data_IF_564062284908
#
_entry.id   IF_564062284908
#
_cell.length_a   1.000
_cell.length_b   1.000
_cell.length_c   1.000
_cell.angle_alpha   90.00
_cell.angle_beta   90.00
_cell.angle_gamma   90.00
#
_symmetry.space_group_name_H-M   'P 1'
#
loop_
_entity.id
_entity.type
_entity.pdbx_description
1 polymer ?
#
# COMPACT_ATOMS: atom_id res chain seq x y z
N UNK A 1 4.69 -17.78 12.03
CA UNK A 1 4.41 -16.54 11.08
C UNK A 1 3.32 -16.61 10.52
N UNK A 2 2.80 -15.73 9.81
CA UNK A 2 1.58 -16.03 8.88
C UNK A 2 2.06 -16.11 7.87
N UNK A 3 1.69 -17.30 7.10
CA UNK A 3 2.66 -17.52 5.72
C UNK A 3 2.26 -16.53 4.42
N UNK A 4 3.35 -15.54 4.60
CA UNK A 4 3.30 -14.60 3.84
C UNK A 4 4.61 -14.25 3.05
N UNK A 5 5.73 -14.74 3.45
CA UNK A 5 7.06 -14.66 3.42
C UNK A 5 8.10 -15.85 4.08
N UNK A 6 9.00 -15.84 3.24
CA UNK A 6 9.75 -16.61 2.97
C UNK A 6 11.65 -16.60 3.05
N UNK A 7 11.86 -16.63 4.08
CA UNK A 7 13.76 -16.89 4.08
C UNK A 7 14.16 -17.25 3.02
N UNK A 8 14.98 -16.41 1.69
CA UNK A 8 15.59 -17.82 1.26
C UNK A 8 17.04 -16.80 0.30
N UNK A 9 17.90 -17.55 0.15
CA UNK A 9 18.85 -17.07 -0.73
C UNK A 9 18.63 -15.77 -1.30
N UNK A 10 20.01 -14.53 -1.78
CA UNK A 10 20.03 -13.55 -2.39
C UNK A 10 19.98 -14.09 -3.60
N UNK A 11 18.85 -13.74 -4.45
CA UNK A 11 18.94 -13.89 -5.23
C UNK A 11 19.85 -13.27 -6.64
N UNK A 12 20.92 -13.97 -7.42
CA UNK A 12 22.35 -13.38 -8.33
C UNK A 12 21.00 -12.30 -9.56
N UNK A 13 20.05 -12.64 -10.18
CA UNK A 13 19.73 -12.15 -11.32
C UNK A 13 18.99 -11.02 -11.16
N UNK A 14 18.00 -11.12 -9.74
CA UNK A 14 16.71 -10.60 -9.74
C UNK A 14 17.34 -9.07 -8.84
N UNK A 15 16.20 -8.31 -9.35
CA UNK A 15 16.39 -6.96 -8.54
C UNK A 15 15.38 -7.57 -7.18
N UNK A 16 16.31 -6.93 -6.07
CA UNK A 16 15.74 -6.81 -4.39
C UNK A 16 15.64 -5.60 -4.03
N UNK A 17 14.35 -5.44 -3.62
CA UNK A 17 13.95 -3.74 -2.81
C UNK A 17 14.39 -3.78 -1.59
N UNK A 18 15.63 -2.71 -1.35
CA UNK A 18 15.66 -2.29 -0.05
C UNK A 18 14.78 -2.09 1.33
N UNK A 19 15.16 -2.65 2.08
CA UNK A 19 14.21 -1.99 3.40
C UNK A 19 14.74 -0.49 4.34
N UNK A 20 13.92 0.00 4.57
CA UNK A 20 13.89 1.14 6.21
C UNK A 20 12.81 1.02 6.90
N UNK A 21 13.78 0.46 8.00
CA UNK A 21 13.03 1.39 9.58
C UNK A 21 12.80 2.45 10.02
N UNK A 22 11.35 2.93 9.79
CA UNK A 22 11.27 3.72 10.16
C UNK A 22 10.33 4.10 11.66
N UNK A 23 11.11 3.98 13.11
CA UNK A 23 10.73 4.85 14.51
C UNK A 23 10.28 5.96 14.52
N UNK A 24 8.75 6.05 14.99
CA UNK A 24 7.73 7.27 15.29
C UNK A 24 7.51 7.07 16.74
N UNK A 25 7.64 8.19 17.56
CA UNK A 25 7.33 7.88 18.75
C UNK A 25 6.17 8.70 18.66
N UNK A 26 5.04 8.06 19.39
CA UNK A 26 3.43 8.72 19.84
C UNK A 26 3.47 9.42 21.26
N UNK A 27 3.69 10.61 20.82
CA UNK A 27 3.36 11.32 22.18
C UNK A 27 1.96 11.40 22.73
N UNK A 28 2.10 11.91 23.78
CA UNK A 28 0.46 12.89 23.93
C UNK A 28 0.92 14.29 24.08
N UNK A 29 -0.29 15.13 24.11
CA UNK A 29 -0.53 16.74 24.27
C UNK A 29 0.63 16.90 25.35
N UNK A 30 1.25 16.34 26.61
CA UNK A 30 1.87 16.67 27.48
C UNK A 30 3.33 16.20 27.33
N UNK A 31 3.89 15.72 26.11
CA UNK A 31 4.83 15.56 25.04
C UNK A 31 5.77 14.05 25.86
N UNK A 32 5.22 13.49 26.60
CA UNK A 32 5.41 12.03 27.14
C UNK A 32 4.95 10.95 25.82
N UNK A 33 6.15 10.06 25.92
CA UNK A 33 5.99 9.01 24.96
C UNK A 33 5.11 7.93 25.23
N UNK A 34 3.94 7.87 24.70
CA UNK A 34 3.03 6.93 25.36
C UNK A 34 3.57 5.45 24.07
N UNK A 35 4.16 5.73 23.46
CA UNK A 35 3.73 4.62 22.39
C UNK A 35 5.25 4.62 21.69
N UNK A 36 6.14 3.42 21.47
CA UNK A 36 7.00 3.53 20.04
C UNK A 36 6.62 2.82 19.07
N UNK A 37 6.33 3.13 17.68
CA UNK A 37 6.05 2.85 16.73
C UNK A 37 7.36 2.59 15.79
N UNK A 38 7.24 1.31 14.92
CA UNK A 38 8.10 1.15 13.37
C UNK A 38 7.23 0.84 12.79
N UNK A 39 7.75 1.12 11.52
CA UNK A 39 7.10 0.76 10.13
C UNK A 39 8.73 0.15 9.07
N UNK A 40 8.08 -0.95 9.00
CA UNK A 40 9.22 -1.50 7.88
C UNK A 40 8.66 -1.04 6.57
N UNK A 41 9.58 -0.36 5.77
CA UNK A 41 9.22 0.32 4.37
C UNK A 41 10.53 -0.13 3.69
N UNK A 42 9.66 -0.51 2.35
CA UNK A 42 10.67 -0.58 0.93
C UNK A 42 11.22 0.43 0.73
N UNK A 43 12.41 0.36 0.56
CA UNK A 43 13.51 1.70 -0.10
C UNK A 43 13.22 1.14 -1.55
N UNK A 44 11.94 2.19 -2.62
CA UNK A 44 11.68 1.88 -3.77
C UNK A 44 12.54 2.84 -4.30
N UNK A 45 13.99 2.56 -4.56
CA UNK A 45 15.18 3.76 -5.53
C UNK A 45 15.38 3.28 -6.62
N UNK A 46 14.10 2.08 -7.13
CA UNK A 46 14.38 1.92 -8.41
C UNK A 46 12.83 1.41 -8.90
N UNK A 47 11.76 2.55 -8.34
CA UNK A 47 10.66 3.13 -9.14
C UNK A 47 11.35 3.53 -10.73
N UNK A 48 11.28 2.30 -11.78
CA UNK A 48 11.70 2.95 -13.01
C UNK A 48 10.02 3.50 -13.46
N UNK A 49 9.98 5.12 -13.36
CA UNK A 49 8.90 5.64 -13.96
C UNK A 49 8.82 5.20 -15.66
N UNK A 50 7.98 3.98 -16.10
CA UNK A 50 8.27 3.20 -17.07
C UNK A 50 7.86 1.54 -16.41
N UNK A 51 7.08 1.71 -16.36
CA UNK A 51 5.88 1.15 -17.12
C UNK A 51 4.35 1.03 -16.97
N UNK A 52 3.70 1.81 -17.55
CA UNK A 52 2.38 2.18 -17.90
C UNK A 52 1.20 2.40 -16.27
N UNK A 53 1.97 3.71 -16.09
CA UNK A 53 1.52 4.37 -15.25
C UNK A 53 0.86 5.36 -16.14
N UNK A 54 0.37 5.27 -17.05
CA UNK A 54 -0.32 6.04 -18.68
C UNK A 54 -1.76 5.62 -18.60
N UNK A 55 -2.05 3.95 -17.63
CA UNK A 55 -3.18 3.94 -17.43
C UNK A 55 -3.66 4.07 -15.64
N UNK A 56 -3.16 5.41 -15.32
CA UNK A 56 -3.88 6.32 -13.85
C UNK A 56 -5.20 6.42 -14.74
N UNK A 57 -5.85 5.08 -14.73
CA UNK A 57 -7.42 5.19 -14.41
C UNK A 57 -7.85 5.30 -12.76
N UNK A 58 -7.15 6.54 -12.15
CA UNK A 58 -7.42 6.73 -10.74
C UNK A 58 -8.94 6.34 -11.02
N UNK A 59 -9.18 5.11 -9.95
CA UNK A 59 -10.06 4.56 -9.41
C UNK A 59 -11.83 6.24 -8.82
N UNK A 60 -10.80 7.46 -8.89
CA UNK A 60 -11.75 8.68 -8.44
C UNK A 60 -12.56 8.90 -9.79
N UNK A 61 -13.98 8.19 -9.64
CA UNK A 61 -14.95 8.61 -9.94
C UNK A 61 -15.58 10.07 -10.31
N UNK A 62 -15.39 10.61 -12.07
CA UNK A 62 -15.30 12.48 -11.90
C UNK A 62 -16.61 12.50 -11.45
N UNK A 63 -16.87 13.86 -10.83
CA UNK A 63 -17.84 14.47 -10.50
C UNK A 63 -19.09 14.54 -10.97
N UNK A 64 -18.59 14.62 -12.53
CA UNK A 64 -19.79 14.45 -13.38
C UNK A 64 -20.86 13.54 -13.76
N UNK A 65 -19.77 12.11 -14.09
CA UNK A 65 -20.54 10.54 -13.87
C UNK A 65 -21.11 10.30 -12.54
N UNK A 66 -20.67 11.23 -11.39
CA UNK A 66 -21.67 10.85 -10.25
C UNK A 66 -22.77 11.11 -10.15
N UNK A 67 -22.91 12.78 -10.52
CA UNK A 67 -24.04 13.50 -10.96
C UNK A 67 -25.08 12.82 -11.71
N UNK A 68 -24.59 12.76 -13.03
CA UNK A 68 -25.39 11.23 -13.81
C UNK A 68 -26.25 10.32 -12.99
N UNK A 69 -25.15 9.61 -12.31
CA UNK A 69 -25.38 8.40 -11.98
C UNK A 69 -26.78 8.82 -10.80
N UNK A 70 -26.57 9.99 -9.84
CA UNK A 70 -27.35 10.37 -9.00
C UNK A 70 -28.62 10.88 -9.80
N UNK A 71 -28.44 11.44 -10.72
CA UNK A 71 -29.59 11.59 -11.21
C UNK A 71 -30.19 10.70 -11.98
N UNK A 72 -30.28 9.49 -12.34
CA UNK A 72 -30.40 8.24 -12.92
C UNK A 72 -31.52 7.80 -11.94
N UNK A 73 -30.69 7.57 -10.69
CA UNK A 73 -31.01 6.86 -9.69
C UNK A 73 -32.06 7.40 -8.94
N UNK A 74 -32.42 8.78 -9.02
CA UNK A 74 -33.46 9.72 -8.78
C UNK A 74 -34.91 9.83 -9.67
N UNK A 75 -34.06 9.39 -10.72
CA UNK A 75 -35.43 8.74 -11.93
C UNK A 75 -36.24 7.57 -11.89
N UNK A 76 -35.32 6.43 -11.95
CA UNK A 76 -35.34 5.48 -11.14
C UNK A 76 -35.84 4.59 -10.10
N UNK A 77 -35.87 5.78 -9.07
CA UNK A 77 -35.79 5.57 -7.69
C UNK A 77 -35.37 4.76 -7.01
N UNK A 78 -34.00 4.37 -7.21
CA UNK A 78 -32.85 3.62 -6.50
C UNK A 78 -32.49 3.89 -5.37
N UNK A 79 -32.36 3.08 -4.42
CA UNK A 79 -31.40 3.43 -3.41
C UNK A 79 -29.92 3.04 -3.02
N UNK A 80 -29.02 4.19 -3.07
CA UNK A 80 -27.77 4.16 -3.49
C UNK A 80 -27.03 4.35 -1.81
N UNK A 81 -25.89 3.35 -1.93
CA UNK A 81 -24.98 3.49 -0.83
C UNK A 81 -23.49 3.92 -1.07
N UNK A 82 -23.45 4.53 -0.15
CA UNK A 82 -22.08 5.17 -0.13
C UNK A 82 -20.74 3.99 0.47
N UNK A 83 -19.85 3.74 0.39
CA UNK A 83 -18.91 2.65 1.21
C UNK A 83 -17.52 3.35 1.12
N UNK A 84 -17.15 4.03 2.00
CA UNK A 84 -15.47 4.84 2.40
C UNK A 84 -14.76 3.46 2.77
N UNK A 85 -13.50 3.13 1.84
CA UNK A 85 -13.07 1.88 2.76
C UNK A 85 -11.56 2.69 2.73
N UNK A 86 -11.36 2.83 3.99
CA UNK A 86 -10.48 3.49 4.58
C UNK A 86 -9.09 3.05 4.76
N UNK A 87 -8.96 1.85 4.17
CA UNK A 87 -7.64 0.92 3.75
C UNK A 87 -7.69 -0.23 2.53
N UNK A 88 -8.21 0.60 1.27
CA UNK A 88 -8.23 -0.48 0.00
C UNK A 88 -6.54 -0.60 -0.13
N UNK A 89 -6.44 -1.71 0.60
CA UNK A 89 -5.25 -2.49 0.26
C UNK A 89 -6.07 -3.39 -0.70
N UNK A 90 -4.88 -3.05 -2.12
CA UNK A 90 -5.43 -4.36 -3.44
C UNK A 90 -5.07 -5.62 -2.70
N UNK A 91 -6.00 -6.55 -2.02
CA UNK A 91 -5.46 -8.00 -2.21
C UNK A 91 -5.45 -8.39 -3.00
N UNK A 92 -5.18 -7.88 -3.99
CA UNK A 92 -4.66 -9.06 -5.29
C UNK A 92 -3.47 -10.07 -5.21
N UNK A 93 -3.91 -10.91 -6.26
CA UNK A 93 -2.84 -12.03 -5.99
C UNK A 93 -1.62 -11.54 -6.49
N UNK A 94 -0.67 -11.67 -6.26
CA UNK A 94 0.46 -10.75 -7.58
C UNK A 94 1.13 -12.25 -7.75
N UNK A 95 1.10 -12.26 -9.01
CA UNK A 95 2.08 -12.95 -9.83
C UNK A 95 3.42 -13.35 -9.90
N UNK A 96 3.75 -12.14 -9.55
CA UNK A 96 5.04 -11.92 -9.81
C UNK A 96 5.94 -12.02 -8.06
N UNK A 97 6.88 -12.77 -8.11
CA UNK A 97 8.37 -12.99 -7.03
C UNK A 97 8.92 -11.59 -6.65
N UNK A 98 8.13 -10.88 -5.53
CA UNK A 98 8.92 -9.83 -5.05
C UNK A 98 9.90 -10.11 -3.87
N UNK A 99 11.16 -9.77 -3.99
CA UNK A 99 11.97 -9.82 -3.06
C UNK A 99 12.47 -8.56 -2.51
N UNK A 100 12.84 -9.01 -0.74
CA UNK A 100 13.10 -7.51 -0.24
C UNK A 100 14.24 -7.68 0.20
N UNK A 101 15.07 -6.69 0.99
CA UNK A 101 16.26 -7.04 1.55
C UNK A 101 15.81 -6.99 2.97
N UNK A 102 16.30 -8.06 3.73
CA UNK A 102 16.20 -7.88 5.07
C UNK A 102 16.86 -7.05 5.49
N UNK A 103 15.81 -6.57 6.71
CA UNK A 103 16.07 -5.19 7.82
C UNK A 103 17.16 -4.68 8.08
N UNK A 104 17.86 -4.09 8.45
CA UNK A 104 18.95 -3.82 9.24
C UNK A 104 18.81 -4.28 10.62
N UNK A 105 19.52 -5.26 11.31
CA UNK A 105 20.07 -5.80 12.50
C UNK A 105 19.61 -7.14 12.54
N UNK A 106 18.87 -7.64 11.30
CA UNK A 106 18.43 -9.44 11.24
C UNK A 106 19.02 -10.04 10.95
N UNK A 107 20.37 -9.51 9.81
CA UNK A 107 21.28 -10.35 8.73
C UNK A 107 22.22 -11.22 9.81
N UNK A 108 21.71 -11.40 10.96
CA UNK A 108 22.83 -12.59 12.23
C UNK A 108 21.32 -13.61 12.54
N UNK A 109 20.87 -14.56 11.23
CA UNK A 109 19.54 -15.52 11.47
C UNK A 109 19.38 -15.91 10.62
#
# INVERSE_FOLDING_TARGET
MNDVWELVERPKVQSVVGTKLVFKNKMNDSTVVIRNKARLMAKVYNQIEVIDFKKIISSVARLEVIRVLLAFACYKGFKLYQIDVKNSFLNGVIKENVFVEQPPGFESY
#
